data_IF_781763106910
#
_entry.id   IF_781763106910
#
_cell.length_a   1.000
_cell.length_b   1.000
_cell.length_c   1.000
_cell.angle_alpha   90.00
_cell.angle_beta   90.00
_cell.angle_gamma   90.00
#
_symmetry.space_group_name_H-M   'P 1'
#
loop_
_entity.id
_entity.type
_entity.pdbx_description
1 polymer ?
#
# COMPACT_ATOMS: atom_id res chain seq x y z
N UNK A 1 -5.93 -10.77 11.45
CA UNK A 1 -7.39 -11.20 11.11
C UNK A 1 -8.30 -10.65 12.14
N UNK A 2 -7.79 -10.51 12.97
CA UNK A 2 -9.20 -10.34 14.07
C UNK A 2 -9.20 -8.61 14.36
N UNK A 3 -7.94 -8.28 13.90
CA UNK A 3 -7.91 -7.03 13.97
C UNK A 3 -9.05 -6.41 12.73
N UNK A 4 -9.07 -7.01 11.59
CA UNK A 4 -10.25 -6.32 10.60
C UNK A 4 -11.63 -7.19 10.59
N UNK A 5 -11.68 -8.02 11.67
CA UNK A 5 -13.42 -8.32 12.27
C UNK A 5 -13.38 -7.72 13.03
N UNK A 6 -13.25 -6.94 14.12
CA UNK A 6 -13.24 -6.16 14.97
C UNK A 6 -13.56 -4.49 14.61
N UNK A 7 -12.86 -4.16 13.05
CA UNK A 7 -13.38 -3.04 12.40
C UNK A 7 -14.50 -2.92 11.62
N UNK A 8 -15.03 -4.31 10.93
CA UNK A 8 -15.77 -4.53 10.27
C UNK A 8 -17.37 -4.50 11.49
N UNK A 9 -17.12 -5.07 12.85
CA UNK A 9 -17.77 -5.27 13.74
C UNK A 9 -18.24 -3.85 14.10
N UNK A 10 -17.38 -3.03 14.64
CA UNK A 10 -17.76 -1.68 14.96
C UNK A 10 -18.33 -0.74 14.24
N UNK A 11 -18.02 -1.38 12.40
CA UNK A 11 -18.85 -0.26 11.60
C UNK A 11 -20.01 -0.72 11.02
N UNK A 12 -20.44 -1.29 12.17
CA UNK A 12 -22.30 -2.43 11.71
C UNK A 12 -22.09 -3.14 10.54
N UNK A 13 -21.78 -4.42 10.74
CA UNK A 13 -21.01 -5.31 10.17
C UNK A 13 -22.19 -5.92 9.15
N UNK A 14 -23.51 -5.74 9.93
CA UNK A 14 -24.29 -6.43 9.47
C UNK A 14 -25.33 -5.58 7.82
N UNK A 15 -24.46 -4.54 7.53
CA UNK A 15 -24.76 -3.50 6.33
C UNK A 15 -23.63 -4.06 5.49
N UNK A 16 -23.06 -4.55 4.25
CA UNK A 16 -21.83 -5.17 3.16
C UNK A 16 -21.58 -4.03 2.85
N UNK A 17 -22.26 -3.05 2.62
CA UNK A 17 -21.87 -1.63 2.13
C UNK A 17 -20.95 -0.70 2.95
N UNK A 18 -21.19 -1.24 4.36
CA UNK A 18 -20.56 0.15 5.30
C UNK A 18 -19.03 -0.71 5.15
N UNK A 19 -19.51 -2.09 5.45
CA UNK A 19 -18.23 -3.30 5.40
C UNK A 19 -17.52 -2.86 4.44
N UNK A 20 -17.75 -2.36 3.33
CA UNK A 20 -17.03 -2.44 1.90
C UNK A 20 -16.26 -0.96 2.05
N UNK A 21 -17.26 -0.17 2.79
CA UNK A 21 -16.32 1.52 2.78
C UNK A 21 -15.26 1.42 3.62
N UNK A 22 -15.54 0.70 4.85
CA UNK A 22 -14.15 1.01 6.17
C UNK A 22 -13.33 -0.20 5.07
N UNK A 23 -13.59 -1.16 4.56
CA UNK A 23 -12.64 -1.68 3.40
C UNK A 23 -11.27 -0.94 2.79
N UNK A 24 -12.27 -0.40 2.24
CA UNK A 24 -11.39 0.75 1.12
C UNK A 24 -11.25 1.91 1.88
N UNK A 25 -11.39 2.48 3.03
CA UNK A 25 -10.32 3.08 3.92
C UNK A 25 -9.03 2.83 4.08
N UNK A 26 -8.82 1.50 4.85
CA UNK A 26 -8.16 0.97 5.06
C UNK A 26 -7.02 0.36 3.85
N UNK A 27 -7.65 0.15 2.83
CA UNK A 27 -7.14 -0.04 1.76
C UNK A 27 -6.30 1.08 1.34
N UNK A 28 -6.48 2.45 0.73
CA UNK A 28 -6.22 3.55 0.81
C UNK A 28 -4.80 4.17 2.06
N UNK A 29 -5.34 3.63 3.24
CA UNK A 29 -4.07 3.78 4.56
C UNK A 29 -2.87 3.56 3.97
N UNK A 30 -3.53 1.75 3.88
CA UNK A 30 -2.12 0.82 3.17
C UNK A 30 -1.32 1.14 2.49
N UNK A 31 -1.88 1.80 0.95
CA UNK A 31 -1.04 2.75 -0.06
C UNK A 31 -0.47 3.18 0.25
N UNK A 32 -1.20 4.43 1.32
CA UNK A 32 -0.39 5.25 1.63
C UNK A 32 0.87 5.25 2.12
N UNK A 33 0.80 3.93 2.91
CA UNK A 33 2.25 3.81 3.64
C UNK A 33 2.66 2.88 3.36
N UNK A 34 2.28 2.08 2.18
CA UNK A 34 2.99 1.52 1.26
C UNK A 34 3.85 2.59 0.40
N UNK A 35 3.96 3.01 -0.22
CA UNK A 35 4.78 4.69 -1.21
C UNK A 35 5.73 5.07 -0.47
N UNK A 36 5.31 5.22 1.01
CA UNK A 36 6.56 5.82 1.73
C UNK A 36 7.83 4.61 1.91
N UNK A 37 7.18 3.92 2.22
CA UNK A 37 8.19 2.69 2.83
C UNK A 37 8.77 2.32 1.40
N UNK A 38 8.15 2.39 0.01
CA UNK A 38 8.97 1.64 -1.04
C UNK A 38 9.39 3.09 -1.20
N UNK A 39 9.96 4.17 -1.02
CA UNK A 39 10.47 5.09 -1.40
C UNK A 39 11.66 5.43 -0.17
N UNK A 40 11.31 4.44 0.72
CA UNK A 40 12.56 4.61 1.88
C UNK A 40 13.53 3.55 1.07
N UNK A 41 12.89 2.32 0.99
CA UNK A 41 13.63 1.23 0.50
C UNK A 41 14.66 1.54 -0.26
N UNK A 42 14.08 2.72 -1.65
CA UNK A 42 14.59 2.86 -2.92
C UNK A 42 15.88 3.88 -2.30
N UNK A 43 15.80 4.91 -1.37
CA UNK A 43 16.78 5.55 -0.69
C UNK A 43 18.09 4.30 0.07
N UNK A 44 17.67 3.57 0.39
CA UNK A 44 18.52 3.20 0.93
C UNK A 44 19.31 1.43 0.00
N UNK A 45 18.64 1.66 -1.45
CA UNK A 45 19.71 1.28 -2.44
C UNK A 45 18.60 -0.57 -2.35
N UNK A 46 17.74 -0.49 -2.12
CA UNK A 46 16.48 -1.96 -2.72
C UNK A 46 16.43 -1.37 -4.00
N UNK A 47 16.73 -2.65 -4.88
CA UNK A 47 16.10 -2.82 -5.54
C UNK A 47 14.62 -3.23 -6.22
N UNK A 48 14.05 -2.69 -7.36
CA UNK A 48 13.35 -3.07 -7.40
C UNK A 48 11.85 -4.90 -7.51
N UNK A 49 13.25 -5.59 -7.56
CA UNK A 49 13.08 -6.72 -8.02
C UNK A 49 13.07 -7.75 -6.10
N UNK A 50 13.92 -6.87 -5.39
CA UNK A 50 13.85 -7.08 -4.10
C UNK A 50 12.22 -6.48 -3.29
N UNK A 51 11.57 -5.22 -3.78
CA UNK A 51 10.68 -4.86 -3.20
C UNK A 51 9.63 -5.26 -3.89
N UNK A 52 9.39 -5.81 -5.19
CA UNK A 52 8.47 -6.66 -5.66
C UNK A 52 8.09 -8.22 -4.77
N UNK A 53 9.85 -8.67 -4.41
CA UNK A 53 9.64 -9.85 -3.90
C UNK A 53 8.91 -10.16 -2.79
N UNK A 54 9.23 -9.20 -1.64
CA UNK A 54 8.64 -8.90 -0.66
C UNK A 54 7.20 -8.53 -0.39
N UNK A 55 6.68 -7.56 -1.14
CA UNK A 55 5.62 -7.51 -1.85
C UNK A 55 5.01 -8.72 -2.25
N UNK A 56 5.38 -9.62 -2.70
CA UNK A 56 4.00 -10.68 -3.95
C UNK A 56 3.87 -10.02 -4.77
N UNK A 57 4.26 -9.57 -5.67
CA UNK A 57 4.07 -8.56 -7.19
C UNK A 57 5.27 -9.00 -8.12
N UNK A 58 4.96 -8.67 -9.44
CA UNK A 58 5.65 -8.39 -10.25
C UNK A 58 6.57 -7.43 -10.24
N UNK A 59 7.90 -7.42 -10.79
CA UNK A 59 8.88 -6.30 -10.82
C UNK A 59 8.24 -4.82 -11.24
N UNK A 60 7.49 -5.42 -12.60
CA UNK A 60 7.30 -4.52 -13.65
C UNK A 60 5.38 -3.73 -13.13
N UNK A 61 5.16 -4.26 -11.96
CA UNK A 61 4.23 -4.22 -11.31
C UNK A 61 4.25 -2.81 -10.57
N UNK A 62 5.30 -2.88 -9.49
CA UNK A 62 5.91 -2.15 -8.38
C UNK A 62 6.53 -1.24 -9.41
N UNK A 63 7.29 -1.17 -10.03
CA UNK A 63 7.92 -0.26 -10.93
C UNK A 63 6.98 1.02 -11.81
N UNK A 64 5.55 0.30 -11.88
CA UNK A 64 4.84 1.00 -12.51
C UNK A 64 4.01 1.80 -11.60
N UNK A 65 3.59 0.96 -10.55
CA UNK A 65 2.70 1.96 -9.68
C UNK A 65 3.88 2.66 -8.88
N UNK A 66 5.37 2.80 -8.38
CA UNK A 66 6.04 3.52 -7.45
C UNK A 66 6.90 3.89 -8.23
N UNK A 67 7.14 3.37 -8.80
CA UNK A 67 8.55 4.20 -9.92
C UNK A 67 8.27 5.57 -10.36
N UNK A 68 7.56 5.81 -10.78
CA UNK A 68 7.36 7.62 -10.74
C UNK A 68 7.09 8.30 -10.33
N UNK A 69 6.83 7.57 -9.02
CA UNK A 69 6.65 8.78 -7.57
C UNK A 69 7.34 8.72 -6.87
N UNK A 70 8.88 7.43 -6.84
CA UNK A 70 10.01 7.86 -6.33
C UNK A 70 10.60 8.71 -7.21
N UNK A 71 11.00 8.79 -8.33
CA UNK A 71 11.65 9.43 -8.95
C UNK A 71 11.27 11.02 -9.08
N UNK A 72 10.02 11.27 -9.03
CA UNK A 72 9.34 12.73 -9.20
C UNK A 72 9.60 13.31 -7.53
N UNK A 73 9.50 12.37 -6.50
CA UNK A 73 9.65 12.59 -5.31
C UNK A 73 11.19 13.37 -5.47
N UNK A 74 12.02 12.56 -5.58
CA UNK A 74 13.60 12.94 -5.79
C UNK A 74 13.76 14.64 -6.47
N UNK A 75 13.24 14.42 -7.87
CA UNK A 75 13.21 15.86 -8.99
C UNK A 75 13.02 16.81 -8.37
N UNK A 76 11.74 16.71 -7.49
CA UNK A 76 11.21 17.67 -7.11
C UNK A 76 11.51 18.17 -5.51
N UNK A 77 12.37 17.36 -5.00
CA UNK A 77 12.62 17.84 -3.38
C UNK A 77 13.63 19.22 -4.08
#
# INVERSE_FOLDING_TARGET
>A
MDRLMTLTRATGVDDPIEGLAATAELRSELERLEAVLVRRARVRGCTWTEIATVLGVSKQAVHKKHGRSALFGRRNA
#
